data_IF_972240553765
#
_entry.id   IF_972240553765
#
_cell.length_a   1.000
_cell.length_b   1.000
_cell.length_c   1.000
_cell.angle_alpha   90.00
_cell.angle_beta   90.00
_cell.angle_gamma   90.00
#
_symmetry.space_group_name_H-M   'P 1'
#
loop_
_entity.id
_entity.type
_entity.pdbx_description
1 polymer ?
#
# COMPACT_ATOMS: atom_id res chain seq x y z
N UNK A 1 1.26 1.64 21.65
CA UNK A 1 2.53 2.12 21.23
C UNK A 1 2.97 3.46 20.32
N UNK A 2 4.04 3.52 20.04
CA UNK A 2 4.22 4.79 19.22
C UNK A 2 3.50 4.11 17.46
N UNK A 3 2.89 5.39 16.92
CA UNK A 3 2.53 4.95 15.16
C UNK A 3 4.00 4.77 14.49
N UNK A 4 3.86 4.04 13.36
CA UNK A 4 5.39 3.61 12.75
C UNK A 4 4.88 4.03 11.48
N UNK A 5 5.90 5.55 10.90
CA UNK A 5 6.48 5.49 9.85
C UNK A 5 6.95 4.88 8.62
N UNK A 6 6.96 4.35 7.52
CA UNK A 6 7.36 3.97 6.40
C UNK A 6 8.08 4.69 5.44
N UNK A 7 8.63 4.67 4.79
CA UNK A 7 9.10 5.16 3.74
C UNK A 7 9.91 4.12 2.30
N UNK A 8 8.47 3.55 1.37
CA UNK A 8 9.58 2.23 0.46
C UNK A 8 9.00 2.68 -0.91
N UNK A 9 8.67 4.58 -1.26
CA UNK A 9 8.39 4.32 -2.29
C UNK A 9 10.21 4.57 -2.96
N UNK A 10 9.91 4.07 -4.50
CA UNK A 10 11.10 3.83 -5.09
C UNK A 10 12.39 4.00 -4.85
N UNK A 11 12.24 3.00 -4.06
CA UNK A 11 14.04 2.68 -2.86
C UNK A 11 14.28 1.52 -3.89
N UNK A 12 16.30 1.50 -3.75
CA UNK A 12 16.91 0.16 -4.38
C UNK A 12 16.55 -0.92 -4.27
N UNK A 13 15.62 -0.87 -2.72
CA UNK A 13 15.69 -2.75 -2.50
C UNK A 13 14.37 -2.93 -3.53
N UNK A 14 13.53 -2.25 -3.71
CA UNK A 14 12.54 -2.60 -4.14
C UNK A 14 12.69 -3.13 -6.43
N UNK A 15 13.81 -2.48 -6.32
CA UNK A 15 14.51 -2.28 -7.54
C UNK A 15 15.27 -3.15 -7.63
N UNK A 16 16.02 -3.61 -7.08
CA UNK A 16 17.09 -5.06 -6.75
C UNK A 16 15.77 -5.93 -6.49
N UNK A 17 14.96 -6.36 -5.51
CA UNK A 17 14.50 -7.20 -5.69
C UNK A 17 13.63 -7.93 -6.88
N UNK A 18 13.46 -6.84 -7.64
CA UNK A 18 12.11 -7.19 -8.77
C UNK A 18 13.09 -7.07 -10.25
N UNK A 19 14.45 -6.88 -10.17
CA UNK A 19 15.13 -6.41 -11.20
C UNK A 19 14.75 -5.38 -12.12
N UNK A 20 14.02 -4.55 -11.10
CA UNK A 20 13.36 -2.79 -12.21
C UNK A 20 14.03 -1.76 -11.80
N UNK A 21 14.28 -0.68 -13.15
CA UNK A 21 15.17 0.60 -12.81
C UNK A 21 13.66 1.24 -12.38
N UNK A 22 14.20 2.17 -11.52
CA UNK A 22 13.19 3.66 -11.00
C UNK A 22 11.85 3.81 -11.20
N UNK A 23 11.97 4.69 -12.50
CA UNK A 23 10.41 4.24 -13.00
C UNK A 23 9.62 3.06 -13.04
N UNK A 24 9.96 1.99 -13.03
CA UNK A 24 9.07 0.70 -12.81
C UNK A 24 9.09 0.36 -11.70
N UNK A 25 9.44 0.88 -10.50
CA UNK A 25 9.26 0.01 -8.99
C UNK A 25 7.91 0.28 -8.60
N UNK A 26 7.27 1.12 -9.35
CA UNK A 26 5.63 1.10 -8.42
C UNK A 26 4.86 0.25 -7.72
N UNK A 27 4.49 -1.12 -8.81
CA UNK A 27 3.76 -2.57 -8.33
C UNK A 27 5.07 -3.01 -7.21
N UNK A 28 6.05 -3.03 -7.42
CA UNK A 28 7.02 -3.32 -6.11
C UNK A 28 6.48 -2.56 -4.34
N UNK A 29 7.00 -1.47 -4.88
CA UNK A 29 6.32 -0.32 -4.36
C UNK A 29 4.91 -0.19 -3.36
N UNK A 30 3.87 -0.72 -4.32
CA UNK A 30 2.67 -0.59 -3.59
C UNK A 30 2.74 -2.07 -2.70
N UNK A 31 3.54 -3.05 -3.29
CA UNK A 31 3.23 -4.31 -3.11
C UNK A 31 3.99 -4.26 -1.05
N UNK A 32 4.98 -3.40 -1.09
CA UNK A 32 5.83 -3.42 0.07
C UNK A 32 4.57 -2.42 1.16
N UNK A 33 4.22 -1.41 0.68
CA UNK A 33 3.33 -0.39 0.79
C UNK A 33 1.85 -1.30 1.74
N UNK A 34 1.60 -2.31 0.87
CA UNK A 34 0.10 -3.06 1.39
C UNK A 34 0.45 -4.39 2.69
N UNK A 35 1.92 -4.63 2.73
CA UNK A 35 2.07 -5.85 3.47
C UNK A 35 2.71 -4.76 5.14
N UNK A 36 3.18 -3.43 5.10
CA UNK A 36 3.23 -2.85 5.93
C UNK A 36 1.89 -2.12 6.81
N UNK A 37 1.07 -2.08 5.61
CA UNK A 37 -0.62 -1.53 6.63
C UNK A 37 -1.00 -2.91 7.11
N UNK A 38 -0.63 -3.83 6.64
CA UNK A 38 -1.45 -5.03 7.09
C UNK A 38 -0.93 -5.21 8.83
N UNK A 39 0.56 -4.81 8.36
CA UNK A 39 1.43 -5.02 9.73
C UNK A 39 1.20 -4.32 10.99
N UNK A 40 0.44 -2.92 10.70
CA UNK A 40 -0.21 -2.09 11.25
C UNK A 40 0.73 -0.72 11.19
N UNK A 41 1.65 -0.27 9.99
CA UNK A 41 2.43 0.77 9.87
C UNK A 41 0.86 1.90 9.63
N UNK A 42 1.01 3.25 10.08
CA UNK A 42 0.39 4.25 10.34
C UNK A 42 0.73 5.44 9.50
N UNK A 43 2.05 5.66 8.86
CA UNK A 43 2.64 6.86 8.29
C UNK A 43 3.42 6.98 7.12
N UNK A 44 2.93 6.87 5.92
CA UNK A 44 3.44 6.83 4.56
C UNK A 44 3.99 7.42 4.09
N UNK A 45 5.15 7.91 3.53
CA UNK A 45 6.02 8.95 2.81
C UNK A 45 6.13 7.91 1.69
N UNK A 46 5.65 8.77 0.64
CA UNK A 46 5.27 8.72 -0.87
C UNK A 46 5.23 9.68 -1.82
N UNK A 47 5.69 8.99 -2.96
CA UNK A 47 5.79 10.18 -4.21
C UNK A 47 4.69 9.95 -4.94
N UNK A 48 4.04 8.58 -5.44
CA UNK A 48 2.41 8.20 -6.14
C UNK A 48 1.43 8.02 -4.99
N UNK A 49 0.68 8.97 -4.44
CA UNK A 49 -0.26 9.64 -3.51
C UNK A 49 -1.25 8.60 -4.05
N UNK A 50 -1.96 8.63 -4.70
CA UNK A 50 -3.09 8.68 -5.78
C UNK A 50 -3.40 6.88 -5.22
N UNK A 51 -2.28 6.19 -5.85
CA UNK A 51 -2.07 4.83 -5.78
C UNK A 51 -1.71 4.28 -4.23
N UNK A 52 -0.86 4.56 -3.90
CA UNK A 52 -1.12 4.52 -2.41
C UNK A 52 -2.08 4.55 -1.58
N UNK A 53 -3.11 5.58 -1.61
CA UNK A 53 -4.05 5.72 -1.22
C UNK A 53 -4.92 4.37 -1.37
N UNK A 54 -5.10 4.27 -2.80
CA UNK A 54 -6.15 2.86 -3.32
C UNK A 54 -5.84 1.77 -2.35
N UNK A 55 -4.39 1.81 -2.56
CA UNK A 55 -3.81 0.23 -1.51
C UNK A 55 -4.50 0.38 -0.10
N UNK A 56 -3.92 1.61 0.42
CA UNK A 56 -4.24 1.78 2.23
C UNK A 56 -5.75 1.42 2.05
N UNK A 57 -6.41 1.82 1.43
CA UNK A 57 -8.27 1.82 1.60
C UNK A 57 -8.47 0.31 1.19
N UNK A 58 -8.03 -0.51 -0.15
CA UNK A 58 -8.10 -1.83 0.06
C UNK A 58 -7.84 -2.67 0.91
N UNK A 59 -6.74 -2.41 1.57
CA UNK A 59 -5.83 -3.04 3.07
C UNK A 59 -6.85 -2.94 4.23
N UNK A 60 -7.48 -1.66 4.12
CA UNK A 60 -8.30 -1.35 5.51
C UNK A 60 -9.90 -2.38 5.09
N UNK A 61 -10.28 -2.77 3.83
CA UNK A 61 -11.39 -3.18 3.64
C UNK A 61 -11.26 -4.56 3.73
N UNK A 62 -9.63 -5.05 3.25
CA UNK A 62 -9.79 -6.70 3.73
C UNK A 62 -9.56 -6.54 4.82
N UNK A 63 -9.05 -5.97 5.87
CA UNK A 63 -9.21 -6.02 7.79
C UNK A 63 -10.23 -5.79 8.08
N UNK A 64 -11.44 -5.37 7.25
CA UNK A 64 -12.63 -5.12 8.26
C UNK A 64 -12.74 -3.80 8.86
N UNK A 65 -11.54 -2.65 8.63
CA UNK A 65 -11.87 -1.86 9.18
C UNK A 65 -12.50 -0.34 8.36
N UNK A 66 -12.67 -1.00 7.14
CA UNK A 66 -13.27 0.06 6.29
C UNK A 66 -14.52 -1.07 5.47
N UNK A 67 -15.44 -0.87 4.84
CA UNK A 67 -16.58 -1.14 4.11
C UNK A 67 -16.35 -0.54 2.73
N UNK A 68 -16.62 -1.28 1.78
CA UNK A 68 -16.19 -1.25 0.27
C UNK A 68 -16.80 -0.33 -0.31
N UNK A 69 -16.70 0.96 -0.87
CA UNK A 69 -17.41 1.69 -1.61
C UNK A 69 -18.69 1.81 -2.06
N UNK A 70 -18.75 0.25 -2.93
CA UNK A 70 -19.78 0.27 -3.28
C UNK A 70 -19.82 -1.07 -3.54
N UNK A 71 -21.47 -1.90 -2.81
CA UNK A 71 -21.68 -3.07 -2.41
C UNK A 71 -22.62 -3.66 -3.56
N UNK A 72 -22.08 -4.11 -5.03
CA UNK A 72 -23.66 -3.77 -5.69
C UNK A 72 -23.37 -5.34 -5.59
N UNK A 73 -22.51 -6.53 -5.57
CA UNK A 73 -23.13 -8.24 -5.48
C UNK A 73 -23.19 -8.64 -4.80
N UNK A 74 -23.35 -8.03 -3.67
CA UNK A 74 -23.22 -8.50 -1.94
C UNK A 74 -25.04 -8.69 -1.38
N UNK A 75 -25.69 -8.48 -2.09
CA UNK A 75 -26.84 -8.03 -1.67
C UNK A 75 -27.84 -8.50 -2.21
N UNK A 76 -27.65 -9.52 -3.31
CA UNK A 76 -28.58 -10.72 -4.04
C UNK A 76 -28.57 -11.61 -3.47
#
# INVERSE_FOLDING_TARGET
GWPVLVSLSNKDFVGETLDRPVKNRLLGTLATTAVSAWLGAQVYRVHEVAETRQILDMVASLAGWREPAVARRGLA
#
